data_IF_894568553636
#
_entry.id   IF_894568553636
#
_cell.length_a   1.000
_cell.length_b   1.000
_cell.length_c   1.000
_cell.angle_alpha   90.00
_cell.angle_beta   90.00
_cell.angle_gamma   90.00
#
_symmetry.space_group_name_H-M   'P 1'
#
loop_
_entity.id
_entity.type
_entity.pdbx_description
1 polymer ?
#
# COMPACT_ATOMS: atom_id res chain seq x y z
N UNK A 1 -6.41 -5.26 11.22
CA UNK A 1 -5.46 -4.42 10.98
C UNK A 1 -4.38 -4.31 11.86
N UNK A 2 -3.07 -3.66 11.07
CA UNK A 2 -1.64 -4.04 12.34
C UNK A 2 -2.22 -2.90 13.39
N UNK A 3 -1.37 -3.81 14.37
CA UNK A 3 -1.66 -2.85 15.82
C UNK A 3 -0.38 -1.96 15.79
N UNK A 4 -0.13 -0.58 15.45
CA UNK A 4 1.25 0.11 15.49
C UNK A 4 1.46 0.97 16.86
N UNK A 5 0.53 0.93 17.98
CA UNK A 5 0.70 1.22 19.40
C UNK A 5 1.58 0.67 20.31
N UNK A 6 1.55 -0.84 20.04
CA UNK A 6 2.60 -1.29 20.48
C UNK A 6 4.19 -1.27 20.25
N UNK A 7 4.56 -0.47 19.02
CA UNK A 7 5.82 -0.47 18.63
C UNK A 7 6.62 0.78 18.97
N UNK A 8 8.09 0.97 19.08
CA UNK A 8 8.67 1.66 19.39
C UNK A 8 8.64 2.82 18.26
N UNK A 9 9.22 3.92 18.24
CA UNK A 9 9.39 4.82 17.11
C UNK A 9 10.45 4.86 16.39
N UNK A 10 11.78 3.78 16.55
CA UNK A 10 12.43 3.03 15.43
C UNK A 10 11.78 1.72 14.78
N UNK A 11 11.08 0.63 15.32
CA UNK A 11 9.94 0.21 14.50
C UNK A 11 9.38 0.59 13.89
N UNK A 12 8.13 2.14 14.34
CA UNK A 12 7.32 2.39 13.22
C UNK A 12 7.79 3.57 12.00
N UNK A 13 8.93 3.89 12.38
CA UNK A 13 10.43 4.12 11.16
C UNK A 13 10.22 3.09 10.16
N UNK A 14 10.62 2.03 10.36
CA UNK A 14 11.19 0.88 9.76
C UNK A 14 9.93 0.42 8.80
N UNK A 15 8.86 -0.02 9.71
CA UNK A 15 7.62 -0.34 9.53
C UNK A 15 7.08 0.50 8.29
N UNK A 16 7.10 2.02 8.77
CA UNK A 16 6.66 3.06 7.71
C UNK A 16 7.79 3.35 6.66
N UNK A 17 8.69 2.54 6.77
CA UNK A 17 9.60 2.63 5.47
C UNK A 17 9.10 1.34 4.39
N UNK A 18 8.78 0.45 5.21
CA UNK A 18 8.84 -0.60 4.35
C UNK A 18 7.83 -0.86 3.63
N UNK A 19 6.15 -0.36 4.23
CA UNK A 19 4.87 -0.08 3.66
C UNK A 19 4.89 0.88 2.72
N UNK A 20 5.98 2.14 2.54
CA UNK A 20 5.94 3.03 1.66
C UNK A 20 6.48 2.17 0.40
N UNK A 21 7.47 1.40 0.58
CA UNK A 21 8.21 0.62 -0.56
C UNK A 21 6.90 -0.48 -1.24
N UNK A 22 6.71 -1.06 -0.20
CA UNK A 22 5.31 -2.02 -0.43
C UNK A 22 4.03 -1.51 -1.63
N UNK A 23 3.82 0.22 -1.23
CA UNK A 23 2.97 0.99 -1.99
C UNK A 23 3.35 1.30 -3.00
N UNK A 24 5.06 1.57 -3.04
CA UNK A 24 5.69 1.83 -4.52
C UNK A 24 5.90 0.84 -5.47
N UNK A 25 5.85 -0.26 -5.01
CA UNK A 25 6.00 -1.99 -5.81
C UNK A 25 4.59 -1.95 -6.05
N UNK A 26 3.68 -2.04 -5.46
CA UNK A 26 2.05 -2.07 -6.33
C UNK A 26 1.53 -0.81 -6.94
N UNK A 27 2.08 0.08 -7.17
CA UNK A 27 1.72 1.26 -8.12
C UNK A 27 2.59 0.52 -9.04
N UNK A 28 3.80 0.56 -9.06
CA UNK A 28 4.76 0.30 -10.08
C UNK A 28 4.04 -1.01 -10.98
N UNK A 29 3.47 -2.18 -10.25
CA UNK A 29 3.75 -3.25 -10.64
C UNK A 29 2.05 -2.87 -11.81
N UNK A 30 1.06 -2.37 -10.95
CA UNK A 30 -0.14 -1.64 -11.67
C UNK A 30 -0.17 -0.78 -12.85
N UNK A 31 0.60 0.08 -12.67
CA UNK A 31 1.48 0.57 -13.95
C UNK A 31 1.69 0.16 -14.97
N UNK A 32 3.26 -1.25 -14.88
CA UNK A 32 3.45 -2.25 -15.82
C UNK A 32 2.49 -2.74 -16.51
N UNK A 33 1.38 -2.99 -15.86
CA UNK A 33 0.22 -4.27 -16.24
C UNK A 33 -0.54 -3.53 -17.15
N UNK A 34 -1.42 -2.29 -16.87
CA UNK A 34 -2.28 -1.27 -17.53
C UNK A 34 -1.30 -0.73 -18.72
N UNK A 35 -0.19 -0.58 -18.76
CA UNK A 35 0.24 -0.20 -19.86
C UNK A 35 1.35 -0.50 -20.86
N UNK A 36 1.02 -2.44 -20.39
CA UNK A 36 1.70 -2.71 -21.73
C UNK A 36 0.45 -3.31 -23.19
N UNK A 37 0.99 -2.56 -23.75
CA UNK A 37 0.48 -2.89 -25.18
C UNK A 37 0.37 -4.39 -25.83
N UNK A 38 -0.93 -5.05 -26.23
CA UNK A 38 -0.58 -5.76 -27.65
C UNK A 38 -0.99 -7.65 -26.37
N UNK A 39 -1.22 -7.31 -24.94
CA UNK A 39 -2.21 -8.28 -23.80
C UNK A 39 -3.38 -8.17 -24.26
N UNK A 40 -3.95 -9.25 -24.72
CA UNK A 40 -5.05 -9.70 -25.30
C UNK A 40 -5.49 -10.54 -23.55
N UNK A 41 -6.53 -9.31 -22.84
CA UNK A 41 -7.29 -9.71 -21.57
C UNK A 41 -8.93 -9.62 -21.69
N UNK A 42 -9.76 -10.21 -21.48
CA UNK A 42 -11.09 -9.92 -21.20
C UNK A 42 -11.39 -8.70 -20.18
N UNK A 43 -12.19 -8.06 -20.38
CA UNK A 43 -12.44 -6.66 -19.80
C UNK A 43 -13.06 -6.77 -18.36
N UNK A 44 -13.61 -8.32 -18.19
CA UNK A 44 -14.21 -8.91 -16.95
C UNK A 44 -12.64 -8.82 -15.96
N UNK A 45 -11.77 -9.59 -16.47
CA UNK A 45 -10.61 -9.56 -15.70
C UNK A 45 -9.62 -8.54 -15.60
N UNK A 46 -9.71 -7.81 -16.48
CA UNK A 46 -8.89 -5.79 -16.36
C UNK A 46 -9.83 -4.91 -15.09
N UNK A 47 -11.30 -5.46 -15.06
CA UNK A 47 -12.20 -4.88 -14.02
C UNK A 47 -11.65 -4.92 -12.71
N UNK A 48 -11.67 -7.17 -12.66
CA UNK A 48 -11.08 -7.56 -11.43
C UNK A 48 -9.83 -6.86 -11.22
N UNK A 49 -8.82 -7.20 -12.05
CA UNK A 49 -7.55 -6.94 -11.60
C UNK A 49 -7.48 -5.12 -10.77
N UNK A 50 -8.14 -4.31 -11.92
CA UNK A 50 -8.24 -2.76 -10.95
C UNK A 50 -8.61 -2.75 -9.93
N UNK A 51 -9.58 -3.61 -9.23
CA UNK A 51 -10.38 -3.77 -8.26
C UNK A 51 -9.16 -3.96 -6.99
N UNK A 52 -8.67 -5.65 -7.23
CA UNK A 52 -7.67 -5.93 -6.53
C UNK A 52 -6.35 -4.82 -5.94
N UNK A 53 -5.82 -3.98 -7.28
CA UNK A 53 -4.80 -3.52 -7.00
C UNK A 53 -5.62 -1.88 -6.41
N UNK A 54 -6.35 -1.53 -6.64
CA UNK A 54 -7.28 -0.45 -5.75
C UNK A 54 -7.41 -0.85 -4.69
N UNK A 55 -7.81 -1.72 -4.12
CA UNK A 55 -8.03 -2.09 -2.18
C UNK A 55 -6.75 -2.26 -2.14
N UNK A 56 -5.90 -3.19 -2.61
CA UNK A 56 -4.47 -3.45 -1.87
C UNK A 56 -3.88 -2.05 -2.11
N UNK A 57 -3.90 -0.82 -2.74
CA UNK A 57 -3.58 0.72 -2.55
C UNK A 57 -3.97 1.06 -1.65
N UNK A 58 -5.60 1.05 -1.47
CA UNK A 58 -6.20 1.96 -0.06
C UNK A 58 -5.70 1.16 1.48
N UNK A 59 -5.63 -0.22 1.22
CA UNK A 59 -5.27 -0.52 2.25
C UNK A 59 -3.81 -0.38 2.66
N UNK A 60 -2.51 -0.03 1.77
CA UNK A 60 -1.50 0.27 2.30
C UNK A 60 -1.48 1.75 2.61
N UNK A 61 -2.06 2.29 1.92
CA UNK A 61 -2.27 3.64 2.30
C UNK A 61 -2.88 4.02 3.80
N UNK A 62 -3.68 3.63 4.22
CA UNK A 62 -4.47 3.35 5.37
C UNK A 62 -3.91 3.28 6.78
N UNK A 63 -2.95 2.17 6.02
CA UNK A 63 -1.56 0.92 7.16
C UNK A 63 -0.91 2.99 7.51
N UNK A 64 0.07 3.07 6.19
CA UNK A 64 1.05 3.89 6.50
C UNK A 64 0.15 5.32 7.28
N UNK A 65 -0.73 6.01 6.73
CA UNK A 65 -1.46 6.89 7.77
C UNK A 65 -1.83 6.68 9.06
N UNK A 66 -2.20 5.31 9.26
CA UNK A 66 -2.45 5.08 10.87
C UNK A 66 -1.03 4.51 11.83
N UNK A 67 0.34 4.35 10.85
CA UNK A 67 1.79 4.39 11.12
C UNK A 67 2.04 5.35 11.54
N UNK A 68 1.74 6.52 10.87
CA UNK A 68 2.05 8.37 10.94
C UNK A 68 1.36 8.68 12.37
N UNK A 69 -0.34 8.25 12.27
CA UNK A 69 -0.56 8.78 13.43
C UNK A 69 -0.22 8.01 14.81
N UNK A 70 0.46 6.92 14.97
CA UNK A 70 0.72 6.12 16.30
C UNK A 70 2.29 6.74 16.52
N UNK A 71 3.41 7.36 15.36
CA UNK A 71 4.34 8.08 15.28
C UNK A 71 3.97 9.65 15.88
N UNK A 72 3.28 10.61 15.59
CA UNK A 72 2.54 11.59 16.08
C UNK A 72 2.26 11.55 17.57
N UNK A 73 1.24 10.35 18.05
CA UNK A 73 0.86 10.29 18.86
C UNK A 73 2.19 10.27 20.64
N UNK A 74 3.10 9.51 20.13
CA UNK A 74 3.96 9.24 21.06
C UNK A 74 4.77 10.26 21.51
N UNK A 75 4.77 11.79 20.70
CA UNK A 75 5.56 12.58 21.01
C UNK A 75 4.71 13.79 22.73
N UNK A 76 3.51 13.35 22.52
CA UNK A 76 2.89 14.07 23.56
C UNK A 76 3.08 13.85 25.19
#
# INVERSE_FOLDING_TARGET
MEDFTALTNEELKNRLAYLKEELQDVENERSFIFKQSGMHVSSSKISMQMEEFDTEIKRLKSQIDACCEAMTSGQA
#
